data_IF_227025472150
#
_entry.id   IF_227025472150
#
_cell.length_a   1.000
_cell.length_b   1.000
_cell.length_c   1.000
_cell.angle_alpha   90.00
_cell.angle_beta   90.00
_cell.angle_gamma   90.00
#
_symmetry.space_group_name_H-M   'P 1'
#
loop_
_entity.id
_entity.type
_entity.pdbx_description
1 polymer ?
#
# COMPACT_ATOMS: atom_id res chain seq x y z
N UNK A 1 43.71 -21.53 -10.29
CA UNK A 1 42.76 -20.05 -10.20
C UNK A 1 41.94 -20.51 -11.30
N UNK A 2 40.42 -20.88 -11.35
CA UNK A 2 39.39 -20.63 -11.83
C UNK A 2 39.00 -19.25 -12.06
N UNK A 3 39.55 -18.79 -13.42
CA UNK A 3 38.77 -17.69 -13.67
C UNK A 3 37.38 -17.78 -14.53
N UNK A 4 36.01 -17.78 -14.01
CA UNK A 4 35.07 -17.55 -14.44
C UNK A 4 34.62 -16.95 -15.73
N UNK A 5 34.14 -17.02 -16.91
CA UNK A 5 34.22 -16.31 -17.87
C UNK A 5 32.82 -15.39 -17.70
N UNK A 6 32.34 -14.50 -17.54
CA UNK A 6 30.70 -14.23 -17.86
C UNK A 6 30.00 -14.44 -19.22
N UNK A 7 29.10 -15.80 -18.27
CA UNK A 7 27.99 -16.44 -18.96
C UNK A 7 26.49 -15.45 -20.05
N UNK A 8 26.43 -15.50 -20.68
CA UNK A 8 25.24 -14.31 -21.66
C UNK A 8 23.71 -14.45 -20.39
N UNK A 9 23.89 -15.37 -19.67
CA UNK A 9 22.84 -15.81 -18.84
C UNK A 9 23.11 -15.16 -17.59
N UNK A 10 24.30 -14.53 -17.16
CA UNK A 10 24.63 -13.99 -15.80
C UNK A 10 24.82 -12.16 -16.32
N UNK A 11 24.52 -11.57 -15.46
CA UNK A 11 24.61 -10.37 -15.15
C UNK A 11 25.76 -9.44 -13.89
N UNK A 12 26.37 -8.83 -14.11
CA UNK A 12 27.63 -8.64 -13.09
C UNK A 12 27.33 -7.17 -12.53
N UNK A 13 26.80 -6.74 -11.26
CA UNK A 13 26.60 -5.44 -10.83
C UNK A 13 28.17 -5.69 -9.76
N UNK A 14 28.47 -3.34 -10.09
CA UNK A 14 29.49 -3.48 -9.15
C UNK A 14 28.83 -2.37 -8.49
N UNK A 15 29.26 -1.85 -7.53
CA UNK A 15 28.90 -0.91 -6.61
C UNK A 15 27.21 -0.39 -6.93
N UNK A 16 26.31 -1.58 -7.07
CA UNK A 16 25.21 -1.24 -7.85
C UNK A 16 24.71 -0.96 -8.78
N UNK A 17 26.00 -0.92 -9.77
CA UNK A 17 25.86 -0.36 -11.27
C UNK A 17 26.22 -1.74 -12.52
N UNK A 18 25.41 -1.97 -13.13
CA UNK A 18 25.33 -2.89 -14.33
C UNK A 18 26.68 -2.61 -14.89
N UNK A 19 27.51 -3.30 -15.27
CA UNK A 19 28.74 -3.66 -15.38
C UNK A 19 29.28 -4.69 -16.55
N UNK A 20 28.11 -5.63 -16.73
CA UNK A 20 28.08 -6.61 -17.29
C UNK A 20 28.84 -6.93 -18.66
N UNK A 21 29.04 -5.66 -19.37
CA UNK A 21 29.28 -5.60 -20.89
C UNK A 21 30.63 -5.31 -21.25
N UNK A 22 31.17 -4.52 -19.84
CA UNK A 22 32.19 -3.94 -19.85
C UNK A 22 33.05 -5.27 -19.21
N UNK A 23 33.08 -6.43 -18.83
CA UNK A 23 33.79 -7.50 -17.71
C UNK A 23 34.14 -8.62 -18.69
N UNK A 24 34.88 -8.93 -18.81
CA UNK A 24 35.54 -10.28 -19.12
C UNK A 24 35.55 -11.50 -18.50
N UNK A 25 36.41 -11.35 -17.19
CA UNK A 25 35.75 -12.65 -16.50
C UNK A 25 36.12 -12.28 -14.72
N UNK A 26 35.36 -12.68 -13.62
CA UNK A 26 35.80 -12.59 -12.64
C UNK A 26 36.34 -14.24 -11.63
N UNK A 27 37.08 -13.59 -10.77
CA UNK A 27 37.46 -14.83 -9.13
C UNK A 27 37.01 -13.94 -8.22
N UNK A 28 36.53 -15.38 -7.20
CA UNK A 28 36.48 -15.12 -6.29
C UNK A 28 37.60 -15.65 -5.00
N UNK A 29 37.76 -14.80 -4.16
CA UNK A 29 39.32 -15.16 -3.60
C UNK A 29 39.27 -14.25 -2.17
N UNK A 30 39.08 -14.80 -1.47
CA UNK A 30 38.77 -14.60 0.35
C UNK A 30 37.33 -13.42 0.35
N UNK A 31 37.83 -12.88 0.60
CA UNK A 31 36.75 -10.90 0.67
C UNK A 31 36.42 -10.46 -0.38
N UNK A 32 37.78 -10.69 -1.49
CA UNK A 32 37.48 -10.15 -2.47
C UNK A 32 37.33 -10.40 -4.29
N UNK A 33 36.66 -10.05 -5.04
CA UNK A 33 36.01 -10.58 -6.43
C UNK A 33 37.34 -9.68 -7.51
N UNK A 34 37.81 -10.54 -7.96
CA UNK A 34 38.90 -9.94 -8.89
C UNK A 34 38.16 -9.89 -10.23
N UNK A 35 38.05 -8.72 -10.92
CA UNK A 35 37.24 -8.22 -12.16
C UNK A 35 38.19 -7.87 -13.16
N UNK A 36 38.45 -9.16 -14.36
CA UNK A 36 38.78 -9.06 -15.52
C UNK A 36 38.20 -8.03 -16.56
N UNK A 37 38.33 -6.66 -17.27
CA UNK A 37 37.78 -5.95 -17.94
C UNK A 37 38.11 -6.35 -19.56
N UNK A 38 37.37 -5.95 -20.42
CA UNK A 38 37.55 -6.03 -21.97
C UNK A 38 38.23 -5.00 -22.77
N UNK A 39 38.06 -4.04 -21.99
CA UNK A 39 38.58 -2.86 -22.55
C UNK A 39 40.13 -2.85 -23.14
N UNK A 40 40.84 -3.39 -21.68
CA UNK A 40 42.02 -3.42 -21.11
C UNK A 40 42.90 -4.61 -20.65
N UNK A 41 41.77 -5.29 -20.41
CA UNK A 41 42.76 -6.92 -19.79
C UNK A 41 43.03 -6.40 -18.45
N UNK A 42 42.80 -5.47 -18.01
CA UNK A 42 43.38 -5.21 -16.76
C UNK A 42 42.41 -5.94 -15.48
N UNK A 43 42.74 -6.12 -14.69
CA UNK A 43 42.28 -7.15 -13.11
C UNK A 43 41.85 -5.89 -12.04
N UNK A 44 40.95 -5.86 -11.78
CA UNK A 44 40.63 -5.20 -10.09
C UNK A 44 40.50 -5.68 -9.24
N UNK A 45 40.86 -5.38 -7.95
CA UNK A 45 40.12 -6.29 -7.33
C UNK A 45 39.07 -5.19 -6.41
N UNK A 46 37.82 -6.07 -6.09
CA UNK A 46 36.75 -5.24 -5.57
C UNK A 46 36.36 -6.08 -3.94
N UNK A 47 35.50 -5.56 -2.96
CA UNK A 47 35.27 -6.25 -1.88
C UNK A 47 34.20 -7.01 -2.57
N UNK A 48 34.27 -8.14 -2.10
CA UNK A 48 32.98 -9.02 -2.16
C UNK A 48 31.50 -8.30 -2.15
N UNK A 49 31.37 -7.94 -1.06
CA UNK A 49 30.05 -7.15 -0.65
C UNK A 49 29.67 -5.85 -1.92
N UNK A 50 30.42 -5.82 -2.66
CA UNK A 50 30.10 -4.88 -3.58
C UNK A 50 30.28 -5.18 -5.42
N UNK A 51 30.42 -6.58 -5.54
CA UNK A 51 30.21 -7.37 -6.51
C UNK A 51 28.84 -8.21 -6.07
N UNK A 52 27.87 -8.02 -7.20
CA UNK A 52 26.27 -8.77 -7.00
C UNK A 52 26.37 -9.55 -8.38
N UNK A 53 26.28 -11.11 -8.54
CA UNK A 53 25.90 -11.72 -9.67
C UNK A 53 24.67 -12.11 -9.75
N UNK A 54 24.03 -12.05 -10.80
CA UNK A 54 22.65 -12.06 -10.79
C UNK A 54 22.21 -12.89 -11.72
N UNK A 55 21.63 -14.11 -12.11
CA UNK A 55 21.36 -15.07 -12.72
C UNK A 55 19.78 -14.63 -13.92
N UNK A 56 20.25 -15.36 -14.86
CA UNK A 56 18.78 -14.90 -15.64
C UNK A 56 17.78 -16.16 -15.45
N UNK A 57 16.19 -15.51 -15.36
CA UNK A 57 15.33 -16.67 -15.08
C UNK A 57 15.08 -17.77 -16.02
N UNK A 58 15.77 -16.67 -17.24
CA UNK A 58 15.15 -17.55 -18.61
C UNK A 58 16.57 -18.81 -18.85
N UNK A 59 17.18 -19.25 -18.02
CA UNK A 59 18.49 -20.34 -17.35
C UNK A 59 17.27 -21.66 -17.51
N UNK A 60 16.07 -21.02 -16.71
CA UNK A 60 15.29 -22.24 -16.32
C UNK A 60 14.25 -22.49 -17.63
N UNK A 61 13.91 -23.77 -17.46
CA UNK A 61 13.28 -24.44 -18.66
C UNK A 61 11.59 -23.59 -18.83
N UNK A 62 11.06 -23.59 -17.47
CA UNK A 62 9.64 -23.12 -17.23
C UNK A 62 9.61 -22.19 -17.43
N UNK A 63 10.48 -21.09 -17.31
CA UNK A 63 10.50 -19.57 -17.82
C UNK A 63 10.76 -19.45 -18.58
N UNK A 64 11.75 -20.17 -19.13
CA UNK A 64 12.08 -19.77 -20.70
C UNK A 64 10.74 -20.12 -21.57
N UNK A 65 9.70 -21.30 -21.64
CA UNK A 65 9.04 -21.95 -22.37
C UNK A 65 8.20 -21.05 -22.11
N UNK A 66 7.69 -20.26 -20.60
CA UNK A 66 6.74 -19.38 -20.85
C UNK A 66 6.94 -18.15 -21.37
N UNK A 67 8.28 -17.46 -21.52
CA UNK A 67 8.35 -16.20 -21.55
C UNK A 67 8.10 -16.30 -23.65
N UNK A 68 8.40 -17.71 -24.03
CA UNK A 68 8.70 -17.87 -25.54
C UNK A 68 7.28 -18.07 -26.07
N UNK A 69 6.66 -18.59 -25.33
CA UNK A 69 4.95 -18.13 -25.48
C UNK A 69 4.64 -16.89 -25.46
N UNK A 70 4.68 -15.85 -24.42
CA UNK A 70 4.30 -14.45 -24.59
C UNK A 70 5.39 -14.34 -25.95
N UNK A 71 6.34 -13.95 -25.86
CA UNK A 71 6.93 -13.80 -27.87
C UNK A 71 6.46 -13.86 -28.69
N UNK A 72 6.09 -15.47 -28.89
CA UNK A 72 5.22 -15.73 -30.27
C UNK A 72 4.01 -15.25 -30.12
N UNK A 73 3.03 -15.00 -29.04
CA UNK A 73 2.19 -14.19 -29.09
C UNK A 73 2.03 -12.74 -29.47
N UNK A 74 3.35 -11.90 -29.25
CA UNK A 74 3.61 -10.64 -29.33
C UNK A 74 3.77 -10.79 -30.99
N UNK A 75 4.34 -11.62 -31.55
CA UNK A 75 4.67 -11.71 -33.34
C UNK A 75 3.20 -12.01 -33.91
N UNK A 76 2.20 -12.64 -32.91
CA UNK A 76 0.68 -12.73 -33.98
C UNK A 76 0.18 -11.89 -33.52
N UNK A 77 -0.38 -11.36 -32.74
CA UNK A 77 -1.14 -9.82 -32.33
C UNK A 77 -0.87 -8.29 -32.29
N UNK A 78 0.68 -8.22 -32.44
CA UNK A 78 1.60 -7.29 -31.81
C UNK A 78 0.74 -6.23 -33.49
N UNK A 79 1.10 -5.19 -32.93
CA UNK A 79 1.12 -4.02 -33.76
C UNK A 79 1.67 -3.59 -34.97
N UNK A 80 1.56 -3.65 -36.42
CA UNK A 80 2.50 -2.96 -36.97
C UNK A 80 2.47 -1.73 -37.14
N UNK A 81 3.41 -1.46 -37.24
CA UNK A 81 3.92 0.12 -37.66
C UNK A 81 3.11 0.50 -39.05
N UNK A 82 3.16 1.54 -39.78
CA UNK A 82 3.00 2.25 -41.28
C UNK A 82 4.08 0.95 -42.24
N UNK A 83 5.13 1.17 -41.82
CA UNK A 83 6.07 0.51 -42.43
C UNK A 83 6.57 -1.46 -42.26
N UNK A 84 5.18 -1.88 -41.40
CA UNK A 84 5.25 -3.26 -41.12
C UNK A 84 6.02 -3.57 -40.04
N UNK A 85 6.94 -2.95 -39.40
CA UNK A 85 7.42 -3.61 -38.13
C UNK A 85 6.61 -3.87 -37.05
N UNK A 86 6.54 -4.89 -36.49
CA UNK A 86 5.81 -5.49 -35.47
C UNK A 86 6.41 -4.75 -34.10
N UNK A 87 6.16 -4.22 -33.35
CA UNK A 87 6.78 -2.82 -32.36
C UNK A 87 6.86 -4.22 -30.83
N UNK A 88 5.85 -4.30 -30.79
CA UNK A 88 5.79 -5.35 -29.96
C UNK A 88 7.04 -6.82 -29.76
N UNK A 89 7.18 -7.36 -30.56
CA UNK A 89 7.61 -8.42 -30.88
C UNK A 89 9.10 -7.92 -31.23
N UNK A 90 9.45 -7.32 -31.36
CA UNK A 90 10.94 -6.26 -31.54
C UNK A 90 11.36 -6.05 -30.40
N UNK A 91 10.37 -5.56 -29.20
CA UNK A 91 10.37 -5.14 -28.00
C UNK A 91 10.64 -6.63 -27.28
N UNK A 92 10.33 -7.49 -27.36
CA UNK A 92 10.44 -8.94 -26.60
C UNK A 92 12.10 -9.32 -27.00
N UNK A 93 12.01 -9.28 -28.59
CA UNK A 93 13.37 -9.79 -28.73
C UNK A 93 14.56 -9.08 -28.19
N UNK A 94 14.45 -7.82 -27.93
CA UNK A 94 15.47 -7.14 -27.21
C UNK A 94 15.90 -7.22 -25.55
N UNK A 95 14.59 -8.16 -25.47
CA UNK A 95 14.82 -9.20 -24.16
C UNK A 95 15.40 -10.50 -23.71
N UNK A 96 16.78 -10.44 -23.62
CA UNK A 96 17.61 -11.44 -23.57
C UNK A 96 18.44 -12.00 -21.87
N UNK A 97 18.09 -11.01 -21.36
CA UNK A 97 18.08 -11.19 -19.65
C UNK A 97 16.84 -10.65 -18.79
N UNK A 98 16.60 -11.70 -17.70
CA UNK A 98 15.50 -11.64 -16.79
C UNK A 98 15.84 -11.64 -15.28
N UNK A 99 16.35 -10.93 -14.29
CA UNK A 99 16.72 -10.53 -13.44
C UNK A 99 16.07 -12.03 -12.90
N UNK A 100 16.64 -12.77 -12.16
CA UNK A 100 16.10 -14.08 -11.13
C UNK A 100 15.19 -13.75 -10.22
N UNK A 101 15.26 -12.48 -9.25
CA UNK A 101 14.78 -12.22 -8.28
C UNK A 101 13.90 -10.44 -8.96
N UNK A 102 13.50 -10.86 -10.24
CA UNK A 102 12.68 -9.33 -10.75
C UNK A 102 10.73 -10.08 -10.75
N UNK A 103 10.24 -9.46 -10.64
CA UNK A 103 8.78 -9.28 -10.89
C UNK A 103 8.25 -10.34 -11.94
N UNK A 104 9.06 -9.73 -12.82
CA UNK A 104 8.60 -11.08 -14.25
C UNK A 104 9.30 -11.99 -14.01
N UNK A 105 10.27 -12.83 -13.07
CA UNK A 105 10.92 -14.01 -12.66
C UNK A 105 9.81 -14.41 -12.04
N UNK A 106 9.03 -13.91 -10.92
CA UNK A 106 8.50 -13.92 -9.88
C UNK A 106 6.61 -14.93 -11.02
N UNK A 107 6.59 -13.84 -12.27
CA UNK A 107 5.21 -14.13 -12.83
C UNK A 107 5.36 -15.63 -13.96
N UNK A 108 6.83 -15.10 -13.92
CA UNK A 108 7.71 -16.62 -15.62
C UNK A 108 7.34 -18.37 -15.11
N UNK A 109 7.89 -17.99 -13.51
CA UNK A 109 8.00 -19.07 -12.32
C UNK A 109 6.49 -19.57 -11.42
N UNK A 110 5.12 -18.79 -11.91
CA UNK A 110 4.21 -18.75 -10.86
C UNK A 110 4.34 -18.65 -9.43
N UNK A 111 5.30 -17.99 -9.25
CA UNK A 111 5.81 -17.73 -7.44
C UNK A 111 5.21 -16.32 -7.52
N UNK A 112 4.86 -16.20 -6.15
CA UNK A 112 4.54 -14.63 -5.68
C UNK A 112 5.50 -13.92 -5.11
N UNK A 113 5.95 -12.83 -5.50
CA UNK A 113 7.24 -12.17 -5.02
C UNK A 113 6.77 -12.25 -3.28
N UNK A 114 7.94 -12.29 -2.80
CA UNK A 114 8.18 -12.23 -1.21
C UNK A 114 8.16 -10.64 -0.93
N UNK A 115 7.81 -10.35 0.66
CA UNK A 115 8.01 -9.31 1.17
C UNK A 115 9.16 -8.71 0.83
N UNK A 116 9.41 -6.74 0.77
CA UNK A 116 10.54 -7.07 0.63
C UNK A 116 11.09 -7.01 2.45
N UNK A 117 12.27 -7.49 3.34
CA UNK A 117 12.20 -6.99 4.90
C UNK A 117 13.11 -5.69 4.77
N UNK A 118 13.34 -4.84 4.00
CA UNK A 118 14.27 -3.55 4.02
C UNK A 118 13.29 -2.65 2.99
N UNK A 119 12.02 -2.37 3.67
CA UNK A 119 11.45 -1.51 3.06
C UNK A 119 12.01 -0.18 3.38
N UNK A 120 12.18 0.75 2.53
CA UNK A 120 12.35 2.23 3.10
C UNK A 120 11.42 2.94 3.79
N UNK A 121 11.32 3.34 4.92
CA UNK A 121 10.16 4.04 5.66
C UNK A 121 9.43 4.74 4.20
N UNK A 122 8.26 5.34 4.63
CA UNK A 122 7.02 6.31 4.46
C UNK A 122 7.24 7.41 4.89
N UNK A 123 8.03 8.35 4.50
CA UNK A 123 8.43 9.84 5.14
C UNK A 123 6.89 10.45 5.00
N UNK A 124 6.84 11.21 3.83
CA UNK A 124 5.65 11.91 3.71
C UNK A 124 4.40 12.22 3.06
N UNK A 125 3.44 12.80 3.08
CA UNK A 125 2.66 12.64 2.15
C UNK A 125 2.31 14.57 1.26
N UNK A 126 2.85 14.62 0.43
CA UNK A 126 2.90 16.18 -0.28
C UNK A 126 1.64 16.41 -0.53
N UNK A 127 0.73 15.12 -1.15
CA UNK A 127 -0.59 15.48 -2.10
C UNK A 127 -1.54 15.11 -0.92
N UNK A 128 -1.79 15.04 0.38
CA UNK A 128 -2.32 14.85 1.49
C UNK A 128 -2.64 13.52 1.08
N UNK A 129 -3.92 12.91 2.49
CA UNK A 129 -3.98 11.28 1.69
C UNK A 129 -5.02 11.35 2.88
N UNK A 130 -6.74 9.94 3.19
CA UNK A 130 -6.97 9.21 4.05
C UNK A 130 -6.31 8.11 4.10
N UNK A 131 -6.88 7.40 4.66
CA UNK A 131 -6.53 6.12 5.37
C UNK A 131 -6.00 4.91 4.54
N UNK A 132 -7.29 4.69 3.73
CA UNK A 132 -6.91 3.81 2.40
C UNK A 132 -5.83 4.24 1.48
N UNK A 133 -6.07 5.37 1.06
CA UNK A 133 -4.58 6.03 0.30
C UNK A 133 -3.32 5.59 1.31
N UNK A 134 -3.17 6.29 2.11
CA UNK A 134 -2.06 5.94 3.05
C UNK A 134 -1.58 4.50 3.40
N UNK A 135 -2.81 3.34 3.49
CA UNK A 135 -2.02 2.09 3.37
C UNK A 135 -1.99 1.62 2.14
N UNK A 136 -2.39 1.85 0.95
CA UNK A 136 -1.95 1.98 -0.90
C UNK A 136 -0.64 2.08 -0.63
N UNK A 137 -0.37 3.02 0.10
CA UNK A 137 1.50 3.68 -0.38
C UNK A 137 2.01 2.86 0.51
N UNK A 138 1.79 2.39 1.89
CA UNK A 138 2.48 1.31 1.89
C UNK A 138 2.87 0.10 1.95
N UNK A 139 1.54 -0.29 1.40
CA UNK A 139 1.77 -1.88 0.80
C UNK A 139 2.80 -1.62 -0.35
N UNK A 140 2.58 -0.56 -1.01
CA UNK A 140 3.29 -0.35 -2.58
C UNK A 140 5.16 -0.08 -2.64
N UNK A 141 5.93 0.25 -0.66
CA UNK A 141 6.54 0.16 -0.83
C UNK A 141 7.01 -1.02 -0.13
N UNK A 142 6.50 -1.80 0.44
CA UNK A 142 6.36 -2.70 1.07
C UNK A 142 6.76 -4.61 0.41
N UNK A 143 5.93 -4.67 -0.74
CA UNK A 143 5.83 -5.36 -2.00
C UNK A 143 6.64 -5.20 -3.02
N UNK A 144 7.28 -6.23 -3.66
CA UNK A 144 7.66 -5.57 -4.81
C UNK A 144 6.50 -5.30 -6.06
N UNK A 145 5.11 -6.30 -5.59
CA UNK A 145 3.93 -5.84 -6.67
C UNK A 145 2.53 -5.64 -5.39
N UNK A 146 2.42 -4.46 -6.04
CA UNK A 146 1.14 -4.25 -5.72
C UNK A 146 -0.04 -3.28 -6.36
N UNK A 147 -1.15 -4.07 -6.15
CA UNK A 147 -2.31 -3.39 -7.11
C UNK A 147 -3.14 -2.33 -5.84
N UNK A 148 -3.64 -1.44 -6.36
CA UNK A 148 -4.66 -0.58 -5.76
C UNK A 148 -5.65 0.06 -6.70
N UNK A 149 -6.70 -0.40 -6.05
CA UNK A 149 -7.90 -0.52 -6.74
C UNK A 149 -8.80 1.11 -5.82
N UNK A 150 -9.63 1.68 -6.45
CA UNK A 150 -10.28 2.65 -6.71
C UNK A 150 -11.77 3.11 -7.52
N UNK A 151 -12.54 3.41 -6.57
CA UNK A 151 -13.70 4.01 -7.80
C UNK A 151 -13.47 5.30 -8.11
N UNK A 152 -14.42 5.60 -9.60
CA UNK A 152 -13.85 6.82 -9.88
C UNK A 152 -14.25 8.01 -8.55
N UNK A 153 -12.93 9.55 -8.45
CA UNK A 153 -13.11 10.13 -7.87
C UNK A 153 -12.31 9.98 -6.47
N UNK A 154 -12.23 8.54 -6.13
CA UNK A 154 -11.02 8.53 -4.78
C UNK A 154 -9.61 8.72 -4.63
N UNK A 155 -9.38 9.60 -5.91
CA UNK A 155 -8.06 10.23 -5.39
C UNK A 155 -7.36 9.41 -5.97
N UNK A 156 -6.69 8.27 -7.00
CA UNK A 156 -5.99 7.52 -7.19
C UNK A 156 -4.77 8.21 -7.62
N UNK A 157 -5.13 9.45 -8.58
CA UNK A 157 -3.78 10.37 -9.08
C UNK A 157 -3.04 10.58 -8.11
N UNK A 158 -3.86 11.18 -6.70
CA UNK A 158 -2.90 11.79 -5.32
C UNK A 158 -1.96 10.57 -4.37
N UNK A 159 -2.41 9.21 -4.76
CA UNK A 159 -2.03 8.12 -4.21
C UNK A 159 -0.28 7.83 -5.00
N UNK A 160 -0.79 8.04 -6.50
CA UNK A 160 0.09 7.79 -7.19
C UNK A 160 1.51 8.88 -7.43
N UNK A 161 0.71 10.11 -7.17
CA UNK A 161 1.61 11.39 -6.63
C UNK A 161 2.47 11.03 -4.97
N UNK A 162 1.88 11.00 -4.06
CA UNK A 162 2.61 10.12 -2.67
C UNK A 162 3.18 9.09 -2.92
N UNK A 163 3.11 8.07 -3.66
CA UNK A 163 4.16 7.21 -4.48
C UNK A 163 5.58 7.54 -5.02
N UNK A 164 5.44 8.22 -5.67
CA UNK A 164 6.14 9.22 -6.39
C UNK A 164 7.26 9.72 -5.32
N UNK A 165 6.42 10.53 -5.03
CA UNK A 165 7.54 11.30 -3.81
C UNK A 165 7.93 10.82 -2.82
N UNK A 166 7.73 10.08 -2.35
CA UNK A 166 8.72 8.61 -1.41
C UNK A 166 9.56 8.28 -2.22
N UNK A 167 9.66 7.53 -3.40
CA UNK A 167 10.22 6.58 -4.53
C UNK A 167 11.69 7.68 -4.56
N UNK A 168 10.88 8.89 -5.00
CA UNK A 168 11.86 10.19 -4.82
C UNK A 168 13.09 10.55 -3.73
N UNK A 169 12.27 10.78 -2.96
CA UNK A 169 13.28 10.74 -1.34
C UNK A 169 14.08 9.89 -0.93
N UNK A 170 13.63 8.57 -1.75
CA UNK A 170 14.56 7.32 -1.46
C UNK A 170 15.55 7.11 -2.45
N UNK A 171 15.85 8.71 -3.04
CA UNK A 171 16.54 8.34 -4.32
C UNK A 171 16.44 7.96 -5.42
N UNK A 172 15.35 7.00 -5.88
CA UNK A 172 14.90 6.12 -6.76
C UNK A 172 14.46 6.76 -8.00
N UNK A 173 14.59 6.24 -8.97
CA UNK A 173 14.23 6.45 -10.47
C UNK A 173 12.58 6.08 -10.47
N UNK A 174 11.67 6.89 -10.98
CA UNK A 174 10.37 6.09 -11.30
C UNK A 174 9.52 6.14 -12.48
N UNK A 175 9.07 5.15 -13.04
CA UNK A 175 8.68 5.08 -14.80
C UNK A 175 7.25 4.88 -14.41
N UNK A 176 6.06 5.71 -14.68
CA UNK A 176 4.93 5.92 -14.72
C UNK A 176 4.28 5.38 -16.31
N UNK A 177 3.66 4.87 -16.38
CA UNK A 177 2.56 4.26 -17.65
C UNK A 177 1.22 3.63 -17.74
N UNK A 178 0.99 4.12 -18.96
CA UNK A 178 -0.57 4.32 -19.32
C UNK A 178 -0.90 3.94 -20.31
N UNK A 179 -2.18 2.86 -20.68
CA UNK A 179 -2.27 3.08 -21.96
C UNK A 179 -3.48 4.17 -22.82
N UNK A 180 -3.77 5.07 -21.33
CA UNK A 180 -4.05 6.11 -22.01
C UNK A 180 -3.70 7.51 -21.60
N UNK A 181 -2.84 8.31 -22.82
CA UNK A 181 -2.11 9.53 -22.74
C UNK A 181 -2.79 10.22 -21.20
N UNK A 182 -3.85 10.74 -21.48
CA UNK A 182 -4.50 11.69 -20.38
C UNK A 182 -4.71 10.99 -19.03
N UNK A 183 -4.02 10.09 -18.35
CA UNK A 183 -3.74 9.74 -17.76
C UNK A 183 -2.15 10.08 -16.90
N UNK A 184 -1.51 9.58 -18.03
CA UNK A 184 -0.42 10.52 -17.52
C UNK A 184 -0.15 12.01 -17.30
N UNK A 185 -0.67 12.87 -18.55
CA UNK A 185 -0.70 13.86 -18.61
C UNK A 185 -1.36 14.12 -17.15
N UNK A 186 -2.55 13.97 -16.69
CA UNK A 186 -2.89 13.97 -15.61
C UNK A 186 -1.88 13.92 -14.36
N UNK A 187 -0.98 13.29 -14.00
CA UNK A 187 0.31 13.21 -13.18
C UNK A 187 1.10 13.92 -13.41
N UNK A 188 1.24 14.22 -14.48
CA UNK A 188 2.13 15.70 -15.15
C UNK A 188 1.56 17.23 -14.68
N UNK A 189 0.98 17.68 -15.20
CA UNK A 189 -0.06 18.54 -14.87
C UNK A 189 -0.18 18.38 -13.37
N UNK A 190 -0.24 17.80 -12.27
CA UNK A 190 -0.48 17.92 -10.76
C UNK A 190 0.71 18.26 -10.54
N UNK A 191 2.07 17.76 -10.61
CA UNK A 191 3.65 17.64 -10.89
C UNK A 191 3.76 19.29 -11.02
N UNK A 192 3.64 19.84 -12.15
CA UNK A 192 3.79 21.31 -12.56
C UNK A 192 3.23 22.34 -11.86
N UNK A 193 1.75 22.37 -11.50
CA UNK A 193 0.95 22.88 -10.52
C UNK A 193 1.62 23.14 -9.53
N UNK A 194 2.07 21.86 -8.63
CA UNK A 194 2.83 22.22 -7.66
C UNK A 194 4.54 22.71 -7.82
N UNK A 195 5.07 23.04 -8.69
CA UNK A 195 6.28 23.15 -9.22
C UNK A 195 7.20 21.95 -9.21
N UNK A 196 7.16 21.10 -9.66
CA UNK A 196 7.58 19.91 -9.54
C UNK A 196 7.85 19.09 -11.23
N UNK A 197 7.16 19.80 -12.31
CA UNK A 197 7.61 19.51 -13.37
C UNK A 197 9.17 19.07 -13.93
N UNK A 198 9.76 19.82 -13.50
CA UNK A 198 11.26 20.06 -13.99
C UNK A 198 11.92 18.42 -13.83
N UNK A 199 11.11 17.43 -12.45
CA UNK A 199 11.86 16.62 -12.05
C UNK A 199 11.27 15.27 -13.35
N UNK A 200 10.18 15.36 -13.94
CA UNK A 200 9.63 14.81 -14.56
C UNK A 200 9.89 14.60 -16.18
N UNK A 201 10.09 13.87 -16.85
CA UNK A 201 10.53 13.19 -18.60
C UNK A 201 9.32 13.07 -19.34
N UNK A 202 8.27 13.75 -19.92
CA UNK A 202 7.01 13.23 -20.99
C UNK A 202 8.10 12.66 -21.75
N UNK A 203 7.85 10.95 -21.67
CA UNK A 203 8.28 10.06 -22.45
C UNK A 203 7.49 9.42 -23.80
N UNK A 204 7.22 9.87 -24.93
CA UNK A 204 6.52 8.95 -26.09
C UNK A 204 7.14 8.75 -27.32
N UNK A 205 6.16 9.19 -28.21
CA UNK A 205 6.71 9.20 -29.27
C UNK A 205 8.47 10.14 -29.65
N UNK A 206 8.62 9.89 -30.38
CA UNK A 206 10.42 10.25 -30.92
C UNK A 206 10.46 11.74 -30.99
N UNK A 207 9.14 12.08 -31.37
CA UNK A 207 9.30 13.98 -31.38
C UNK A 207 9.08 14.63 -29.74
N UNK A 208 8.25 13.91 -29.25
CA UNK A 208 7.83 14.19 -27.55
C UNK A 208 9.26 14.00 -26.87
N UNK A 209 10.22 13.10 -27.12
CA UNK A 209 11.63 12.67 -26.90
C UNK A 209 12.63 13.54 -27.52
N UNK A 210 12.64 14.34 -28.75
CA UNK A 210 13.69 15.32 -29.06
C UNK A 210 13.04 17.02 -28.31
N UNK A 211 11.55 16.96 -27.94
CA UNK A 211 11.09 17.95 -27.80
C UNK A 211 11.50 18.02 -26.19
N UNK A 212 11.30 17.22 -25.34
CA UNK A 212 11.61 17.13 -24.14
C UNK A 212 13.07 17.35 -24.11
N UNK A 213 14.13 16.82 -24.99
CA UNK A 213 15.35 17.14 -25.01
C UNK A 213 16.09 18.32 -25.50
N UNK A 214 15.05 19.30 -26.19
CA UNK A 214 15.43 20.51 -26.97
C UNK A 214 15.08 21.33 -26.02
N UNK A 215 13.55 20.98 -25.18
CA UNK A 215 13.57 22.22 -24.28
C UNK A 215 13.28 21.83 -22.89
N UNK A 216 14.49 20.98 -22.45
CA UNK A 216 14.77 20.54 -21.25
C UNK A 216 14.98 21.76 -20.49
N UNK A 217 14.01 22.19 -19.43
CA UNK A 217 13.57 23.31 -18.48
C UNK A 217 14.85 23.07 -18.16
N UNK A 218 15.60 24.57 -17.67
CA UNK A 218 16.66 24.90 -17.03
C UNK A 218 15.97 24.34 -15.58
N UNK A 219 17.35 23.94 -14.17
CA UNK A 219 16.51 23.52 -12.89
C UNK A 219 15.73 24.96 -12.70
N UNK A 220 14.90 25.14 -12.11
CA UNK A 220 14.22 26.35 -11.73
C UNK A 220 15.40 26.92 -10.20
N UNK A 221 15.22 28.05 -9.74
CA UNK A 221 15.70 28.61 -8.70
C UNK A 221 15.39 27.98 -7.61
N UNK A 222 16.07 26.69 -7.24
CA UNK A 222 16.00 26.01 -5.78
C UNK A 222 15.83 26.81 -4.51
N UNK A 223 16.62 27.98 -4.32
CA UNK A 223 17.28 28.83 -3.25
C UNK A 223 16.38 28.80 -2.12
N UNK A 224 14.57 28.93 -2.86
CA UNK A 224 13.73 29.11 -1.53
C UNK A 224 13.22 27.51 -1.49
N UNK A 225 13.86 26.75 -1.65
CA UNK A 225 13.68 25.54 -1.12
C UNK A 225 14.43 24.91 0.38
N UNK A 226 15.28 25.87 0.21
CA UNK A 226 16.32 25.74 1.17
C UNK A 226 15.72 25.68 2.51
N UNK A 227 16.04 24.91 3.62
CA UNK A 227 15.94 24.90 4.47
C UNK A 227 17.30 24.37 5.85
N UNK A 228 17.20 25.69 6.60
CA UNK A 228 18.49 25.26 7.59
C UNK A 228 18.25 23.88 8.11
N UNK A 229 19.23 22.84 9.03
CA UNK A 229 19.08 21.56 9.42
C UNK A 229 18.20 22.02 10.55
N UNK A 230 18.25 23.08 11.61
CA UNK A 230 17.34 23.11 12.77
C UNK A 230 15.51 23.70 12.21
N UNK A 231 15.43 24.25 11.22
CA UNK A 231 14.28 24.37 10.71
C UNK A 231 13.67 23.34 10.29
N UNK A 232 14.35 22.53 9.47
CA UNK A 232 14.04 20.45 8.33
C UNK A 232 13.67 20.23 9.70
N UNK A 233 14.45 19.58 11.07
CA UNK A 233 14.08 19.24 11.95
C UNK A 233 13.00 19.41 13.00
N UNK A 234 12.87 20.89 13.15
CA UNK A 234 11.52 21.11 13.84
C UNK A 234 10.25 20.89 12.83
N UNK A 235 10.20 20.68 11.53
CA UNK A 235 9.50 21.10 10.63
C UNK A 235 9.11 19.40 10.28
N UNK A 236 9.59 18.71 10.69
CA UNK A 236 9.70 17.16 10.55
C UNK A 236 9.00 16.16 12.06
N UNK A 237 9.99 17.19 13.24
CA UNK A 237 9.14 16.64 14.50
C UNK A 237 7.07 17.04 14.49
N UNK A 238 6.94 18.63 13.85
CA UNK A 238 5.60 19.17 13.77
C UNK A 238 4.71 17.84 12.88
N UNK A 239 5.52 17.79 11.94
CA UNK A 239 4.86 17.21 10.65
C UNK A 239 4.27 15.81 11.32
N UNK A 240 5.56 14.85 11.71
CA UNK A 240 5.21 13.74 12.27
C UNK A 240 4.25 13.76 13.59
N UNK A 241 4.51 14.61 14.55
CA UNK A 241 2.82 14.60 15.43
C UNK A 241 1.91 14.74 14.97
N UNK A 242 1.27 15.72 13.66
CA UNK A 242 0.27 16.24 12.88
C UNK A 242 -0.07 14.97 12.36
N UNK A 243 0.29 14.30 11.60
CA UNK A 243 0.63 12.87 10.85
C UNK A 243 0.17 11.59 12.02
N UNK A 244 0.53 11.33 13.27
CA UNK A 244 -0.17 10.90 14.31
C UNK A 244 -1.30 10.80 14.56
N UNK A 245 -1.49 12.37 15.13
CA UNK A 245 -2.98 13.01 14.67
C UNK A 245 -4.10 12.97 14.19
N UNK A 246 -3.38 12.89 13.25
CA UNK A 246 -4.43 12.75 11.60
C UNK A 246 -4.75 11.33 11.39
N UNK A 247 -3.97 10.51 11.33
CA UNK A 247 -4.08 8.78 11.09
C UNK A 247 -5.11 8.89 12.48
N UNK A 248 -5.22 9.16 13.98
CA UNK A 248 -6.40 8.52 14.62
C UNK A 248 -7.23 9.04 14.37
N UNK A 249 -7.33 10.49 13.88
CA UNK A 249 -8.68 11.17 13.90
C UNK A 249 -9.61 10.18 12.55
N UNK A 250 -8.54 10.14 11.84
CA UNK A 250 -9.15 9.27 10.65
C UNK A 250 -10.13 7.77 10.92
N UNK A 251 -9.20 7.65 11.79
CA UNK A 251 -9.78 6.06 12.07
C UNK A 251 -10.64 5.97 12.75
N UNK A 252 -10.97 7.39 13.66
CA UNK A 252 -12.55 7.33 14.19
C UNK A 252 -13.61 7.73 13.32
N UNK A 253 -13.01 8.54 12.31
CA UNK A 253 -13.93 9.25 11.27
C UNK A 253 -14.51 7.66 10.66
N UNK A 254 -13.63 6.67 10.69
CA UNK A 254 -13.92 5.50 9.68
C UNK A 254 -14.63 4.83 10.53
N UNK A 255 -14.20 4.34 11.72
CA UNK A 255 -14.98 3.70 12.64
C UNK A 255 -16.32 3.98 12.99
N UNK A 256 -16.74 5.71 13.11
CA UNK A 256 -18.04 6.19 13.39
C UNK A 256 -18.83 6.09 11.87
N UNK A 257 -18.25 5.78 11.00
CA UNK A 257 -19.19 5.75 10.26
C UNK A 257 -20.14 4.08 9.52
N UNK A 258 -18.58 3.32 10.14
CA UNK A 258 -18.97 1.99 10.30
C UNK A 258 -20.18 1.61 11.21
N UNK A 259 -19.82 2.41 12.55
CA UNK A 259 -21.01 2.38 13.48
C UNK A 259 -22.36 2.89 13.45
N UNK A 260 -22.34 3.84 12.17
CA UNK A 260 -23.85 4.22 11.92
C UNK A 260 -24.55 3.51 11.38
N UNK A 261 -24.13 2.81 10.41
CA UNK A 261 -24.10 1.66 9.64
C UNK A 261 -24.68 0.64 9.92
N UNK A 262 -23.68 0.35 10.95
CA UNK A 262 -23.91 -0.93 12.03
C UNK A 262 -25.03 -1.11 12.79
N UNK A 263 -25.37 -0.05 13.02
CA UNK A 263 -26.53 0.49 14.45
C UNK A 263 -27.82 0.57 13.74
N UNK A 264 -28.00 1.34 12.18
CA UNK A 264 -29.36 1.12 11.72
C UNK A 264 -29.48 -0.09 10.76
N UNK A 265 -28.37 -1.10 10.90
CA UNK A 265 -28.81 -2.75 9.93
C UNK A 265 -29.44 -3.38 11.41
N UNK A 266 -28.88 -3.41 12.40
CA UNK A 266 -29.18 -3.67 13.86
C UNK A 266 -30.79 -3.36 14.91
N UNK A 267 -31.16 -1.85 14.14
CA UNK A 267 -32.10 -1.77 14.72
C UNK A 267 -33.43 -1.85 13.45
N UNK A 268 -33.25 -2.10 12.22
CA UNK A 268 -33.87 -2.76 10.92
C UNK A 268 -34.16 -3.93 11.79
N UNK A 269 -32.88 -4.86 11.92
CA UNK A 269 -33.46 -6.43 12.19
C UNK A 269 -34.25 -6.53 13.71
N UNK A 270 -33.90 -5.90 14.54
CA UNK A 270 -34.87 -5.12 15.84
C UNK A 270 -36.30 -5.00 15.80
N UNK A 271 -36.17 -4.34 14.74
CA UNK A 271 -37.73 -3.83 14.09
C UNK A 271 -38.28 -5.35 13.78
N UNK A 272 -37.62 -6.05 12.94
CA UNK A 272 -38.27 -7.15 12.17
C UNK A 272 -38.47 -8.48 13.24
N UNK A 273 -37.90 -8.91 14.12
CA UNK A 273 -38.00 -8.81 15.05
C UNK A 273 -38.88 -9.07 16.28
N UNK A 274 -39.03 -7.81 16.46
CA UNK A 274 -40.43 -6.75 17.21
C UNK A 274 -42.29 -7.19 16.28
N UNK A 275 -41.82 -6.98 15.01
CA UNK A 275 -43.59 -7.23 14.55
C UNK A 275 -43.37 -8.14 14.12
N UNK A 276 -42.45 -9.13 13.96
CA UNK A 276 -43.23 -10.60 13.83
C UNK A 276 -43.40 -11.47 14.93
N UNK A 277 -43.20 -11.14 16.02
CA UNK A 277 -43.50 -11.81 17.40
C UNK A 277 -44.05 -10.89 18.69
N UNK A 278 -44.84 -11.07 18.87
CA UNK A 278 -45.20 -10.39 20.55
C UNK A 278 -44.32 -10.71 21.38
N UNK A 279 -43.76 -9.81 21.77
CA UNK A 279 -42.71 -9.66 22.96
C UNK A 279 -43.29 -9.59 24.38
N UNK A 280 -43.54 -10.86 24.79
CA UNK A 280 -44.28 -11.65 26.23
C UNK A 280 -43.29 -11.33 27.49
N UNK A 281 -43.12 -10.58 28.16
CA UNK A 281 -42.86 -10.45 29.59
C UNK A 281 -41.37 -9.77 29.65
N UNK A 282 -40.97 -9.07 30.24
CA UNK A 282 -39.73 -8.17 30.13
C UNK A 282 -39.29 -9.58 31.40
N UNK A 283 -37.46 -10.03 31.36
CA UNK A 283 -36.85 -10.64 31.89
C UNK A 283 -36.01 -9.53 32.70
N UNK A 284 -35.54 -9.47 34.01
CA UNK A 284 -34.90 -9.06 35.05
C UNK A 284 -33.19 -9.39 34.87
N UNK A 285 -32.72 -8.89 33.83
CA UNK A 285 -30.88 -8.90 34.36
C UNK A 285 -30.62 -8.30 35.07
N UNK A 286 -29.30 -8.26 35.02
CA UNK A 286 -28.29 -7.12 35.96
C UNK A 286 -28.03 -5.92 35.21
N UNK A 287 -28.27 -4.82 35.88
CA UNK A 287 -27.94 -3.40 34.93
C UNK A 287 -26.66 -3.47 34.47
N UNK A 288 -25.67 -4.18 33.98
CA UNK A 288 -24.43 -4.30 33.27
C UNK A 288 -24.29 -5.19 32.67
N UNK A 289 -25.25 -6.05 32.15
CA UNK A 289 -24.81 -7.36 31.68
C UNK A 289 -24.85 -6.88 29.98
N UNK A 290 -23.43 -7.05 29.51
CA UNK A 290 -23.30 -7.16 28.16
C UNK A 290 -24.07 -7.69 27.02
N UNK A 291 -23.76 -7.04 25.60
CA UNK A 291 -24.70 -8.18 24.76
C UNK A 291 -23.86 -9.16 24.40
N UNK A 292 -22.52 -9.08 24.51
CA UNK A 292 -21.52 -10.25 24.83
C UNK A 292 -22.49 -11.87 25.39
N UNK A 293 -22.53 -11.41 26.69
CA UNK A 293 -23.11 -12.39 27.58
C UNK A 293 -24.16 -12.57 27.86
N UNK A 294 -25.77 -11.75 26.61
CA UNK A 294 -27.07 -11.89 25.91
C UNK A 294 -27.01 -12.87 25.21
N UNK A 295 -25.82 -12.87 24.04
CA UNK A 295 -25.88 -13.83 22.91
C UNK A 295 -25.48 -15.01 23.36
N UNK A 296 -24.46 -14.99 24.49
CA UNK A 296 -23.40 -16.24 24.96
C UNK A 296 -24.89 -17.18 25.36
N UNK A 297 -25.47 -16.43 26.24
CA UNK A 297 -27.03 -16.86 27.12
C UNK A 297 -27.72 -17.75 25.90
N UNK A 298 -28.30 -16.85 25.16
CA UNK A 298 -29.03 -17.05 23.86
C UNK A 298 -28.78 -18.46 23.30
N UNK A 299 -27.41 -18.71 22.87
CA UNK A 299 -26.86 -19.63 22.04
C UNK A 299 -26.51 -20.75 23.27
N UNK A 300 -26.75 -20.46 24.41
CA UNK A 300 -27.18 -21.54 25.34
C UNK A 300 -27.92 -22.32 25.74
N UNK A 301 -29.12 -21.17 25.73
CA UNK A 301 -30.69 -21.49 25.44
C UNK A 301 -31.37 -22.37 24.50
N UNK A 302 -30.41 -22.27 23.30
CA UNK A 302 -31.16 -22.53 21.87
C UNK A 302 -30.59 -23.61 21.98
N UNK A 303 -29.06 -24.41 22.42
CA UNK A 303 -28.62 -25.52 22.49
C UNK A 303 -29.66 -26.67 23.14
N UNK A 304 -30.22 -26.19 24.69
CA UNK A 304 -31.16 -26.70 25.50
C UNK A 304 -32.23 -27.25 25.00
N UNK A 305 -32.65 -26.30 24.40
CA UNK A 305 -34.25 -26.31 22.92
C UNK A 305 -34.00 -27.72 22.38
N UNK A 306 -32.98 -27.23 21.39
CA UNK A 306 -32.62 -28.36 20.70
C UNK A 306 -32.43 -30.02 21.58
N UNK A 307 -31.86 -29.88 22.34
CA UNK A 307 -31.38 -31.24 23.34
C UNK A 307 -32.36 -31.75 23.80
N UNK A 308 -33.58 -30.64 24.22
CA UNK A 308 -34.88 -31.40 24.46
C UNK A 308 -34.49 -31.60 26.03
N UNK A 309 -33.20 -31.17 26.68
CA UNK A 309 -32.84 -31.30 28.05
C UNK A 309 -33.66 -30.15 29.42
N UNK A 310 -34.07 -30.19 30.60
CA UNK A 310 -34.21 -29.08 31.25
C UNK A 310 -32.77 -28.35 31.67
N UNK A 311 -33.17 -27.01 32.07
CA UNK A 311 -31.55 -26.55 33.12
C UNK A 311 -31.51 -27.18 34.54
N UNK A 312 -30.29 -27.96 34.73
CA UNK A 312 -29.88 -28.51 35.58
C UNK A 312 -29.71 -27.29 36.58
N UNK A 313 -29.96 -27.82 38.52
CA UNK A 313 -29.83 -27.04 39.12
C UNK A 313 -28.54 -26.46 38.77
N UNK A 314 -27.33 -26.53 38.71
CA UNK A 314 -25.75 -25.79 38.29
C UNK A 314 -26.42 -24.80 37.22
N UNK A 315 -27.24 -24.85 36.44
CA UNK A 315 -27.72 -23.49 35.81
C UNK A 315 -28.01 -22.26 36.62
N UNK A 316 -29.11 -22.71 37.85
CA UNK A 316 -29.84 -22.00 38.51
C UNK A 316 -28.39 -21.16 39.72
N UNK A 317 -27.66 -21.80 39.65
CA UNK A 317 -26.09 -21.21 40.41
C UNK A 317 -25.48 -19.84 39.40
N UNK A 318 -25.12 -20.92 38.24
CA UNK A 318 -23.89 -19.98 37.22
C UNK A 318 -24.77 -19.02 36.34
N UNK A 319 -25.65 -19.13 36.03
CA UNK A 319 -26.38 -18.26 35.03
C UNK A 319 -26.51 -16.59 35.73
N UNK A 320 -27.13 -16.57 36.88
CA UNK A 320 -26.91 -14.97 37.73
C UNK A 320 -25.36 -14.34 37.53
N UNK A 321 -24.58 -15.49 37.81
CA UNK A 321 -23.03 -14.81 37.62
C UNK A 321 -22.78 -14.83 35.88
N UNK A 322 -22.47 -15.69 35.09
CA UNK A 322 -22.63 -15.49 33.54
C UNK A 322 -22.63 -15.07 32.86
N UNK A 323 -24.29 -14.56 33.05
CA UNK A 323 -24.88 -13.97 32.08
C UNK A 323 -26.22 -13.09 32.67
N UNK A 324 -25.84 -12.69 33.98
CA UNK A 324 -26.47 -11.44 34.58
C UNK A 324 -28.11 -12.09 34.82
N UNK A 325 -28.66 -13.05 35.19
CA UNK A 325 -30.12 -13.42 35.13
C UNK A 325 -30.74 -13.06 36.34
N UNK A 326 -31.72 -12.51 36.95
CA UNK A 326 -31.89 -11.97 38.75
C UNK A 326 -33.29 -12.45 38.32
N UNK A 327 -33.92 -12.82 37.45
CA UNK A 327 -35.44 -12.95 37.32
C UNK A 327 -35.52 -14.34 37.81
N UNK A 328 -36.36 -14.95 38.57
CA UNK A 328 -36.32 -16.57 39.49
C UNK A 328 -37.51 -16.86 38.78
N UNK A 329 -38.15 -15.67 37.95
CA UNK A 329 -39.25 -16.68 37.02
C UNK A 329 -38.74 -16.85 35.73
N UNK A 330 -37.70 -17.19 35.45
CA UNK A 330 -36.64 -17.20 34.43
C UNK A 330 -36.68 -18.84 33.94
N UNK A 331 -36.61 -19.77 35.58
CA UNK A 331 -36.47 -21.25 35.22
C UNK A 331 -37.49 -21.30 35.09
N UNK A 332 -39.02 -20.65 35.20
CA UNK A 332 -40.12 -21.80 35.12
C UNK A 332 -40.92 -21.25 33.69
N UNK A 333 -40.20 -20.61 32.75
CA UNK A 333 -40.74 -20.09 31.16
C UNK A 333 -40.27 -21.61 30.20
N UNK A 334 -41.04 -21.20 29.19
CA UNK A 334 -40.39 -21.85 28.04
C UNK A 334 -39.54 -21.66 27.18
N UNK A 335 -38.66 -22.71 26.81
CA UNK A 335 -37.35 -21.78 25.86
C UNK A 335 -37.19 -21.07 24.98
N UNK A 336 -38.64 -20.87 24.06
CA UNK A 336 -38.94 -20.55 22.81
C UNK A 336 -39.34 -19.23 23.76
N UNK A 337 -39.74 -18.70 24.99
CA UNK A 337 -40.02 -17.49 25.43
C UNK A 337 -38.76 -17.24 25.97
N UNK A 338 -38.29 -17.82 26.78
CA UNK A 338 -36.59 -17.19 27.03
C UNK A 338 -35.79 -17.17 26.00
N UNK A 339 -35.89 -17.66 24.66
CA UNK A 339 -35.11 -17.15 23.83
C UNK A 339 -35.69 -15.73 22.98
N UNK A 340 -37.11 -16.08 22.99
CA UNK A 340 -37.47 -14.44 22.90
C UNK A 340 -36.94 -13.11 23.61
N UNK A 341 -37.32 -13.51 24.73
CA UNK A 341 -36.88 -12.41 25.86
C UNK A 341 -35.61 -12.31 26.19
N UNK A 342 -34.61 -13.02 25.70
CA UNK A 342 -32.95 -12.99 25.85
C UNK A 342 -32.54 -12.26 24.27
N UNK A 343 -33.42 -12.61 23.23
CA UNK A 343 -33.11 -11.75 22.10
C UNK A 343 -33.41 -9.88 22.05
N UNK A 344 -34.89 -10.12 22.87
CA UNK A 344 -35.08 -8.66 23.03
C UNK A 344 -34.15 -7.76 23.59
N UNK A 345 -33.58 -8.42 24.68
CA UNK A 345 -32.80 -7.93 25.83
C UNK A 345 -31.28 -7.43 24.95
N UNK A 346 -30.66 -8.59 24.25
CA UNK A 346 -29.62 -8.64 23.17
C UNK A 346 -29.75 -7.19 22.31
N UNK A 347 -30.70 -7.21 22.01
CA UNK A 347 -30.65 -5.74 20.81
C UNK A 347 -31.07 -4.57 21.26
N UNK A 348 -31.93 -3.99 22.86
CA UNK A 348 -31.77 -3.22 23.17
C UNK A 348 -30.31 -2.66 23.72
N UNK A 349 -29.73 -3.81 24.91
CA UNK A 349 -28.78 -3.79 24.97
C UNK A 349 -27.19 -3.56 24.15
N UNK A 350 -27.23 -3.83 22.79
CA UNK A 350 -26.38 -3.93 21.60
C UNK A 350 -26.43 -2.82 21.28
N UNK A 351 -27.76 -2.16 20.88
CA UNK A 351 -28.14 -0.57 20.45
C UNK A 351 -27.59 0.26 21.67
N UNK A 352 -28.23 0.02 22.32
CA UNK A 352 -27.21 1.05 24.01
C UNK A 352 -25.36 0.60 24.09
N UNK A 353 -24.70 -0.06 23.71
CA UNK A 353 -23.34 0.04 23.59
C UNK A 353 -22.92 0.61 22.45
N UNK A 354 -23.94 0.12 21.32
CA UNK A 354 -23.12 1.14 19.78
C UNK A 354 -23.32 2.79 20.18
N UNK A 355 -24.70 2.79 20.56
CA UNK A 355 -24.66 4.28 20.11
C UNK A 355 -23.70 5.10 21.19
N UNK A 356 -23.26 4.53 22.73
CA UNK A 356 -22.82 5.16 23.78
C UNK A 356 -21.10 5.54 22.64
N UNK A 357 -20.48 4.20 22.17
CA UNK A 357 -19.76 4.48 21.22
C UNK A 357 -19.54 5.22 20.64
N UNK A 358 -20.30 5.50 19.26
CA UNK A 358 -21.27 6.66 18.48
C UNK A 358 -20.68 7.88 18.99
N UNK A 359 -21.66 8.08 20.49
CA UNK A 359 -21.31 9.32 21.08
C UNK A 359 -20.02 9.98 21.27
N UNK A 360 -18.86 8.45 22.19
CA UNK A 360 -18.01 9.41 22.38
C UNK A 360 -16.65 9.67 21.29
N UNK A 361 -17.29 8.70 19.92
CA UNK A 361 -16.25 9.26 18.74
C UNK A 361 -16.35 10.30 18.43
N UNK A 362 -18.38 10.92 18.24
CA UNK A 362 -18.54 12.11 18.06
C UNK A 362 -17.89 13.06 18.43
N UNK A 363 -18.10 13.17 19.94
CA UNK A 363 -17.45 14.04 21.00
C UNK A 363 -15.86 14.09 20.57
N UNK A 364 -14.99 13.13 20.14
CA UNK A 364 -13.82 13.17 20.15
C UNK A 364 -13.39 13.85 18.75
N UNK A 365 -14.17 13.79 17.74
CA UNK A 365 -14.10 14.65 16.31
C UNK A 365 -14.70 16.16 16.56
N UNK A 366 -15.45 16.14 17.48
CA UNK A 366 -16.39 17.61 17.66
C UNK A 366 -15.64 18.90 17.20
N UNK A 367 -14.34 19.26 18.07
CA UNK A 367 -13.54 20.17 17.38
C UNK A 367 -12.04 19.98 16.68
N UNK A 368 -12.38 18.48 16.02
CA UNK A 368 -10.84 18.57 15.40
C UNK A 368 -11.58 19.08 13.80
N UNK A 369 -10.37 20.19 13.24
CA UNK A 369 -10.65 20.87 12.26
C UNK A 369 -9.77 19.85 10.74
N UNK A 370 -10.31 18.74 10.40
CA UNK A 370 -9.38 17.90 9.28
C UNK A 370 -8.97 18.17 8.22
N UNK A 371 -10.04 19.52 7.51
CA UNK A 371 -9.45 20.39 6.77
C UNK A 371 -8.02 20.96 6.49
N UNK A 372 -8.21 21.79 7.85
CA UNK A 372 -7.12 23.05 7.99
C UNK A 372 -5.69 22.03 8.55
N UNK A 373 -5.95 21.16 9.53
CA UNK A 373 -5.05 20.34 9.75
C UNK A 373 -4.32 18.96 8.60
N UNK A 374 -5.44 19.01 7.68
CA UNK A 374 -4.66 18.27 6.71
C UNK A 374 -4.05 19.45 5.70
N UNK A 375 -4.26 20.42 5.21
CA UNK A 375 -3.84 21.11 4.68
C UNK A 375 -2.60 21.63 5.15
N UNK A 376 -2.17 21.95 6.77
CA UNK A 376 -1.00 22.40 7.14
C UNK A 376 -0.51 21.11 7.13
N UNK A 377 -0.78 20.15 7.23
CA UNK A 377 -0.01 18.71 7.38
C UNK A 377 0.86 18.49 5.69
N UNK A 378 -0.03 19.12 4.60
CA UNK A 378 0.32 19.11 3.27
C UNK A 378 1.48 19.89 2.54
N UNK A 379 1.22 21.19 3.19
CA UNK A 379 2.03 22.58 3.42
C UNK A 379 3.40 22.25 3.63
N UNK A 380 3.47 21.57 5.39
CA UNK A 380 4.95 21.27 5.90
C UNK A 380 5.60 20.11 5.11
N UNK A 381 4.65 18.99 5.07
CA UNK A 381 5.19 17.59 3.79
C UNK A 381 5.53 18.28 2.62
N UNK A 382 4.92 19.10 1.81
CA UNK A 382 5.50 19.73 0.45
C UNK A 382 7.05 20.46 0.29
N UNK A 383 6.99 21.45 1.67
CA UNK A 383 8.32 22.35 2.03
C UNK A 383 9.37 21.03 2.39
N UNK A 384 8.99 20.48 3.43
CA UNK A 384 10.27 19.18 3.79
C UNK A 384 10.49 18.35 2.11
N UNK A 385 9.40 18.19 0.87
CA UNK A 385 9.74 17.34 0.34
C UNK A 385 10.71 18.11 -0.69
N UNK A 386 10.22 19.24 -1.11
CA UNK A 386 10.95 20.69 -1.66
C UNK A 386 12.21 20.55 -1.30
N UNK A 387 12.75 20.61 0.04
CA UNK A 387 14.39 20.79 0.80
C UNK A 387 14.86 19.29 0.43
N UNK A 388 14.13 18.11 -0.02
CA UNK A 388 15.57 17.11 0.00
C UNK A 388 15.35 17.25 -1.81
N UNK A 389 14.52 17.71 -2.41
CA UNK A 389 15.06 18.17 -3.81
C UNK A 389 15.88 19.13 -4.43
N UNK A 390 15.89 20.15 -3.37
CA UNK A 390 16.81 20.96 -3.35
C UNK A 390 18.22 20.30 -2.81
N UNK A 391 18.42 19.62 -2.25
CA UNK A 391 19.64 19.21 -1.70
C UNK A 391 20.27 18.21 -2.96
N UNK A 392 19.30 17.55 -3.50
CA UNK A 392 19.38 16.27 -4.37
C UNK A 392 19.84 17.17 -5.95
N UNK A 393 19.64 18.18 -6.30
CA UNK A 393 19.45 18.66 -7.58
C UNK A 393 20.63 20.10 -7.29
N UNK A 394 21.15 20.76 -5.74
CA UNK A 394 21.68 21.91 -5.99
C UNK A 394 23.01 21.81 -6.61
N UNK A 395 24.17 20.66 -6.06
CA UNK A 395 25.14 20.38 -7.26
C UNK A 395 25.19 19.97 -8.47
N UNK A 396 23.94 19.81 -9.49
CA UNK A 396 24.38 19.42 -10.73
C UNK A 396 24.32 20.02 -11.21
N UNK A 397 25.32 20.81 -12.29
CA UNK A 397 25.34 21.37 -13.28
C UNK A 397 23.93 21.54 -14.05
N UNK A 398 22.85 22.34 -14.81
CA UNK A 398 21.85 22.35 -15.51
C UNK A 398 22.67 21.56 -16.71
N UNK A 399 23.20 20.91 -17.12
CA UNK A 399 23.65 19.98 -18.33
C UNK A 399 23.95 18.40 -18.42
N UNK A 400 23.62 18.00 -17.22
CA UNK A 400 23.45 16.73 -17.36
C UNK A 400 22.29 15.83 -16.13
N UNK A 401 21.02 16.58 -15.80
CA UNK A 401 20.24 16.13 -15.03
C UNK A 401 19.57 14.73 -16.22
N UNK A 402 19.76 13.69 -15.20
CA UNK A 402 18.56 12.68 -15.29
C UNK A 402 17.67 12.57 -14.64
N UNK A 403 16.31 12.47 -15.63
CA UNK A 403 15.55 12.53 -14.46
C UNK A 403 14.90 12.00 -13.80
N UNK A 404 14.11 11.84 -12.37
CA UNK A 404 13.96 11.32 -11.77
C UNK A 404 12.78 10.42 -11.91
N UNK A 405 12.07 10.80 -12.74
CA UNK A 405 10.66 10.36 -13.60
C UNK A 405 10.76 10.34 -14.82
N UNK A 406 10.12 9.37 -15.21
CA UNK A 406 10.04 9.23 -16.49
C UNK A 406 8.46 9.16 -16.81
N UNK A 407 7.53 9.41 -17.40
CA UNK A 407 5.90 9.62 -17.71
C UNK A 407 5.83 9.35 -18.98
#
# INVERSE_FOLDING_TARGET
MQKTNIQESQALFIDGKDRTDEIETYAFEGNKCLVTYKNNGKTYAYHQNKVKIVKSALQNAESESVFSYLKQIAEVVGLKTEEGTNILADHYDKIAFIPEHSVLSHYLNRKQPEKDPHCPPIRLFPFGFNLSQKKGVEEAFSHPLSIIEGPPGTGKTQTILNIIANAVMNHQSVAVVSSNNAATKNVFDKLDRNGLSFIAALLGNSEKKKEFLESQAEIPDLSGWQLTAEEAQSLQESNTLLFAQLSEKLEHQNELALLKRYIENVETEYRHFTSAMAVSADLRFKKNVSSGQLLSLWITIEAYEASGKKFNWWRKLTFPFLYGVRDKTFYERSYEELIRSVQAKYYTVKISELTLRKAQLESALQDFSFGEKMKTYTEVSMQLFRHVLYQRYQEKSARNIRPGICI
#
